data_IF_451260124510
#
_entry.id   IF_451260124510
#
_cell.length_a   1.000
_cell.length_b   1.000
_cell.length_c   1.000
_cell.angle_alpha   90.00
_cell.angle_beta   90.00
_cell.angle_gamma   90.00
#
_symmetry.space_group_name_H-M   'P 1'
#
loop_
_entity.id
_entity.type
_entity.pdbx_description
1 polymer ?
#
# COMPACT_ATOMS: atom_id res chain seq x y z
N UNK A 1 6.53 -12.73 50.24
CA UNK A 1 7.04 -11.36 50.38
C UNK A 1 6.40 -9.93 49.67
N UNK A 2 5.83 -9.64 49.48
CA UNK A 2 5.67 -8.70 48.12
C UNK A 2 6.46 -7.04 48.29
N UNK A 3 7.07 -6.91 47.09
CA UNK A 3 8.27 -5.86 47.36
C UNK A 3 7.67 -4.89 46.51
N UNK A 4 6.96 -3.59 48.11
CA UNK A 4 6.43 -2.63 47.68
C UNK A 4 7.83 -1.81 46.87
N UNK A 5 7.09 -0.81 45.99
CA UNK A 5 7.78 0.14 45.46
C UNK A 5 8.47 1.16 46.25
N UNK A 6 9.28 1.74 46.08
CA UNK A 6 9.68 3.20 46.96
C UNK A 6 8.65 4.32 46.07
N UNK A 7 8.31 5.06 46.90
CA UNK A 7 7.42 5.93 47.01
C UNK A 7 8.44 7.42 46.13
N UNK A 8 8.11 7.98 45.31
CA UNK A 8 8.49 9.48 44.53
C UNK A 8 9.59 9.95 45.71
N UNK A 9 8.95 9.89 47.08
CA UNK A 9 9.75 10.67 47.78
C UNK A 9 10.89 10.70 48.08
N UNK A 10 10.69 9.00 48.31
CA UNK A 10 12.04 8.20 48.86
C UNK A 10 13.11 8.13 48.21
N UNK A 11 12.99 8.10 46.46
CA UNK A 11 13.86 8.10 45.37
C UNK A 11 14.35 9.64 45.26
N UNK A 12 13.33 10.24 45.54
CA UNK A 12 13.92 11.87 45.66
C UNK A 12 15.00 12.00 47.19
N UNK A 13 14.67 12.02 48.18
CA UNK A 13 15.56 11.60 48.71
C UNK A 13 16.68 10.97 48.56
N UNK A 14 17.10 9.52 47.97
CA UNK A 14 18.06 8.82 48.10
C UNK A 14 18.92 9.68 46.90
N UNK A 15 18.30 10.25 45.74
CA UNK A 15 18.90 11.09 45.10
C UNK A 15 19.72 12.34 45.77
N UNK A 16 19.33 13.00 46.29
CA UNK A 16 19.94 14.35 47.25
C UNK A 16 20.96 14.17 47.83
N UNK A 17 20.71 12.69 48.94
CA UNK A 17 21.90 12.39 49.48
C UNK A 17 23.11 11.42 48.32
N UNK A 18 22.34 11.34 47.56
CA UNK A 18 23.52 10.62 46.87
C UNK A 18 24.44 12.14 46.14
N UNK A 19 23.25 12.91 45.80
CA UNK A 19 24.75 14.52 45.12
C UNK A 19 25.27 14.75 46.13
N UNK A 20 24.68 14.72 47.64
CA UNK A 20 25.29 15.50 48.68
C UNK A 20 26.81 14.45 49.07
N UNK A 21 26.81 13.45 49.31
CA UNK A 21 27.57 12.96 48.89
C UNK A 21 29.38 12.80 48.28
N UNK A 22 28.58 13.00 46.83
CA UNK A 22 29.89 12.79 45.80
C UNK A 22 29.93 14.56 45.87
N UNK A 23 29.19 15.42 46.33
CA UNK A 23 29.72 16.94 46.24
C UNK A 23 30.85 16.82 47.62
N UNK A 24 30.26 16.48 48.61
CA UNK A 24 31.18 16.10 49.71
C UNK A 24 32.46 15.07 49.98
N UNK A 25 32.63 14.49 48.85
CA UNK A 25 33.74 13.21 48.90
C UNK A 25 33.76 12.63 49.97
N UNK A 26 32.09 12.18 50.77
CA UNK A 26 32.20 11.33 51.21
C UNK A 26 32.86 9.81 50.86
N UNK A 27 32.97 8.96 51.86
CA UNK A 27 33.49 7.68 52.17
C UNK A 27 32.63 6.76 51.11
N UNK A 28 33.52 6.35 49.96
CA UNK A 28 32.50 5.21 48.77
C UNK A 28 31.43 4.42 48.96
N UNK A 29 31.90 3.63 50.12
CA UNK A 29 30.92 2.98 50.94
C UNK A 29 29.45 2.92 50.90
N UNK A 30 29.39 4.48 51.30
CA UNK A 30 28.21 5.22 51.27
C UNK A 30 27.65 5.03 50.22
N UNK A 31 28.29 6.10 49.43
CA UNK A 31 27.90 6.12 47.65
C UNK A 31 27.22 4.69 47.14
N UNK A 32 28.36 3.58 47.63
CA UNK A 32 27.44 2.29 47.25
C UNK A 32 26.37 1.51 47.66
N UNK A 33 26.47 1.85 48.92
CA UNK A 33 24.90 1.66 49.69
C UNK A 33 23.82 2.31 48.98
N UNK A 34 23.40 3.75 48.80
CA UNK A 34 22.90 4.50 48.10
C UNK A 34 22.42 3.94 46.90
N UNK A 35 23.91 3.54 45.97
CA UNK A 35 23.25 2.79 44.32
C UNK A 35 22.68 1.62 44.87
N UNK A 36 23.30 0.45 45.55
CA UNK A 36 22.48 -0.66 45.51
C UNK A 36 21.31 -0.81 45.93
N UNK A 37 20.54 0.23 47.37
CA UNK A 37 19.07 1.01 47.40
C UNK A 37 18.45 0.80 46.20
N UNK A 38 19.10 1.80 45.44
CA UNK A 38 18.52 2.32 43.91
C UNK A 38 18.35 1.46 42.34
N UNK A 39 19.25 0.43 42.77
CA UNK A 39 19.62 -0.81 42.13
C UNK A 39 18.29 -1.98 42.39
N UNK A 40 17.77 -1.84 44.04
CA UNK A 40 17.10 -3.41 44.47
C UNK A 40 15.89 -2.89 44.43
N UNK A 41 15.28 -1.21 44.65
CA UNK A 41 13.74 -0.77 45.02
C UNK A 41 13.38 -0.17 43.94
N UNK A 42 13.91 0.62 43.28
CA UNK A 42 13.46 1.13 41.87
C UNK A 42 13.08 0.28 40.65
N UNK A 43 11.57 0.46 40.58
CA UNK A 43 10.96 0.29 39.23
C UNK A 43 11.20 1.19 38.32
N UNK A 44 11.63 1.11 36.34
CA UNK A 44 11.93 2.40 36.31
C UNK A 44 11.17 2.82 35.42
N UNK A 45 10.07 3.90 35.94
CA UNK A 45 9.20 4.59 34.40
C UNK A 45 9.16 5.57 34.52
N UNK A 46 9.14 5.99 33.28
CA UNK A 46 9.44 7.18 32.11
C UNK A 46 8.74 8.31 33.10
N UNK A 47 7.98 8.97 34.04
CA UNK A 47 7.64 9.73 34.68
C UNK A 47 8.30 9.92 36.12
N UNK A 48 8.66 8.69 36.91
CA UNK A 48 9.94 8.92 37.63
C UNK A 48 11.43 9.52 37.19
N UNK A 49 11.57 8.74 35.97
CA UNK A 49 13.01 9.36 35.95
C UNK A 49 13.16 10.72 35.20
N UNK A 50 11.56 11.20 34.62
CA UNK A 50 11.76 12.51 34.19
C UNK A 50 11.74 13.13 35.29
N UNK A 51 10.55 13.07 36.42
CA UNK A 51 10.35 14.19 37.16
C UNK A 51 11.74 14.39 38.27
N UNK A 52 12.27 13.29 38.70
CA UNK A 52 13.37 13.20 39.54
C UNK A 52 14.81 13.33 38.92
N UNK A 53 15.19 13.27 37.64
CA UNK A 53 15.95 13.45 36.99
C UNK A 53 16.98 11.93 37.19
N UNK A 54 17.10 11.45 37.57
CA UNK A 54 18.07 10.44 38.41
C UNK A 54 18.87 9.70 37.47
N UNK A 55 18.45 9.51 36.25
CA UNK A 55 18.93 9.01 35.04
C UNK A 55 20.34 9.90 34.54
N UNK A 56 19.85 10.92 34.39
CA UNK A 56 21.26 11.95 34.67
C UNK A 56 22.29 11.96 35.63
N UNK A 57 21.59 11.93 36.87
CA UNK A 57 22.27 12.15 38.15
C UNK A 57 23.52 11.01 37.75
N UNK A 58 22.73 9.93 37.89
CA UNK A 58 23.78 8.74 38.51
C UNK A 58 24.15 8.50 36.87
N UNK A 59 24.00 8.57 36.00
CA UNK A 59 24.98 9.23 34.31
C UNK A 59 26.21 9.83 34.91
N UNK A 60 26.14 10.77 35.38
CA UNK A 60 27.18 11.42 36.01
C UNK A 60 28.62 10.95 36.65
N UNK A 61 27.74 10.11 37.54
CA UNK A 61 28.55 9.07 38.33
C UNK A 61 29.41 8.03 37.68
N UNK A 62 29.21 7.77 36.41
CA UNK A 62 29.92 6.70 35.74
C UNK A 62 31.39 7.58 35.90
N UNK A 63 31.56 8.71 35.65
CA UNK A 63 32.74 9.38 35.82
C UNK A 63 33.68 9.42 36.92
N UNK A 64 33.34 8.89 38.06
CA UNK A 64 33.44 9.23 39.35
C UNK A 64 35.50 8.77 39.38
N UNK A 65 35.93 8.80 40.17
CA UNK A 65 37.35 8.26 40.21
C UNK A 65 37.23 6.26 40.81
N UNK A 66 36.10 6.32 41.77
CA UNK A 66 36.13 4.52 42.21
C UNK A 66 35.13 4.34 41.05
N UNK A 67 36.40 3.05 40.75
CA UNK A 67 35.85 2.11 39.90
C UNK A 67 34.48 1.76 40.18
N UNK A 68 33.91 0.79 41.45
CA UNK A 68 33.10 0.03 41.56
C UNK A 68 31.66 1.04 41.50
N UNK A 69 31.48 2.41 42.35
CA UNK A 69 30.68 3.42 42.05
C UNK A 69 30.49 3.56 40.70
N UNK A 70 31.41 4.29 39.76
CA UNK A 70 31.32 4.18 38.23
C UNK A 70 30.64 2.81 37.29
N UNK A 71 31.25 1.51 38.39
CA UNK A 71 30.42 0.20 37.45
C UNK A 71 28.84 0.15 38.14
N UNK A 72 28.71 0.02 39.05
CA UNK A 72 27.22 -0.03 39.25
C UNK A 72 26.35 0.92 38.78
N UNK A 73 26.76 2.49 38.86
CA UNK A 73 26.09 3.17 38.39
C UNK A 73 25.54 2.63 36.24
N UNK A 74 26.56 2.12 35.66
CA UNK A 74 26.75 2.17 34.62
C UNK A 74 25.69 0.55 34.50
N UNK A 75 25.99 -0.40 35.11
CA UNK A 75 24.65 -1.27 35.25
C UNK A 75 23.05 -0.70 35.18
N UNK A 76 23.23 0.06 36.51
CA UNK A 76 21.86 0.81 36.30
C UNK A 76 21.22 1.73 35.43
N UNK A 77 21.69 2.44 34.99
CA UNK A 77 21.92 3.26 33.19
C UNK A 77 20.98 2.10 32.66
N UNK A 78 22.12 1.16 32.55
CA UNK A 78 21.63 0.10 31.33
C UNK A 78 20.25 -0.67 31.60
N UNK A 79 20.10 -1.03 32.72
CA UNK A 79 19.09 -1.53 33.44
C UNK A 79 17.77 -0.75 33.03
N UNK A 80 18.07 0.33 33.22
CA UNK A 80 16.70 1.66 33.15
C UNK A 80 16.41 1.88 31.74
N UNK A 81 17.47 1.89 30.72
CA UNK A 81 17.10 2.02 29.14
C UNK A 81 16.82 0.94 28.71
N UNK A 82 16.90 -0.47 28.77
CA UNK A 82 16.61 -1.06 28.32
C UNK A 82 14.98 -1.46 29.22
N UNK A 83 14.40 -1.38 30.33
CA UNK A 83 12.82 -1.10 30.90
C UNK A 83 12.28 -0.31 29.97
N UNK A 84 12.79 0.94 30.02
CA UNK A 84 11.46 2.09 29.14
C UNK A 84 11.40 2.21 27.48
N UNK A 85 12.77 1.21 26.77
CA UNK A 85 12.40 1.04 25.41
C UNK A 85 11.64 -0.28 25.29
N UNK A 86 11.93 -1.45 25.89
CA UNK A 86 10.55 -2.20 26.13
C UNK A 86 9.37 -2.24 26.33
N UNK A 87 9.17 -0.94 25.82
CA UNK A 87 7.25 -0.62 26.50
C UNK A 87 6.86 0.13 24.97
N UNK A 88 6.01 -0.62 24.31
CA UNK A 88 5.40 0.49 23.22
C UNK A 88 4.25 1.08 23.69
N UNK A 89 4.33 2.39 23.12
CA UNK A 89 3.08 3.41 23.77
C UNK A 89 1.62 3.29 22.92
N UNK A 90 0.69 2.57 23.89
CA UNK A 90 -0.39 2.59 23.17
C UNK A 90 -1.21 4.07 22.88
N UNK A 91 -2.32 3.90 22.18
CA UNK A 91 -2.84 4.80 21.31
C UNK A 91 -4.49 5.49 21.96
N UNK A 92 -4.27 7.12 22.19
CA UNK A 92 -5.83 7.48 22.42
C UNK A 92 -5.78 8.94 21.20
N UNK A 93 -6.90 8.97 20.99
CA UNK A 93 -7.50 10.42 19.64
C UNK A 93 -8.18 11.25 20.10
N UNK A 94 -7.92 12.62 19.55
CA UNK A 94 -8.41 13.88 19.16
C UNK A 94 -8.65 14.55 21.17
N UNK A 95 -8.58 16.16 21.13
CA UNK A 95 -8.40 17.04 20.28
C UNK A 95 -7.98 18.32 20.96
N UNK A 96 -7.38 19.38 20.78
CA UNK A 96 -7.54 20.50 19.48
C UNK A 96 -5.97 20.79 19.87
N UNK A 97 -5.96 22.21 18.74
CA UNK A 97 -5.26 23.98 18.85
C UNK A 97 -3.26 23.65 18.84
N UNK A 98 -3.09 24.03 17.81
CA UNK A 98 -1.45 24.31 17.22
C UNK A 98 -1.26 25.39 18.45
N UNK A 99 0.11 25.91 18.35
CA UNK A 99 0.95 25.79 17.75
C UNK A 99 2.57 24.73 17.34
N UNK A 100 3.15 24.26 16.39
CA UNK A 100 4.01 23.79 16.09
C UNK A 100 5.38 24.85 16.61
N UNK A 101 7.12 23.86 16.96
CA UNK A 101 7.59 23.63 15.70
C UNK A 101 7.75 21.99 15.31
N UNK A 102 7.60 21.76 13.91
CA UNK A 102 7.41 20.63 13.14
C UNK A 102 8.51 19.79 13.57
N UNK A 103 8.21 18.66 14.01
CA UNK A 103 9.00 17.48 13.13
C UNK A 103 8.26 16.55 12.72
N UNK A 104 8.38 17.38 11.24
CA UNK A 104 7.58 16.48 10.34
C UNK A 104 8.06 15.02 10.17
N UNK A 105 7.21 14.28 9.94
CA UNK A 105 8.17 13.26 8.79
C UNK A 105 8.38 13.71 7.74
N UNK A 106 9.85 13.36 7.92
CA UNK A 106 10.85 13.97 6.37
C UNK A 106 10.26 13.93 4.83
N UNK A 107 9.27 14.26 4.40
CA UNK A 107 8.91 14.82 3.00
C UNK A 107 10.55 15.04 2.04
N UNK A 108 10.59 13.56 1.40
CA UNK A 108 12.17 13.48 0.91
C UNK A 108 12.52 14.17 -0.31
N UNK A 109 13.69 15.30 0.08
CA UNK A 109 13.83 16.74 -1.00
C UNK A 109 15.04 15.96 -1.90
N UNK A 110 14.22 15.82 -2.94
CA UNK A 110 15.11 15.57 -3.73
C UNK A 110 14.06 14.70 -5.22
N UNK A 111 14.75 14.42 -6.45
CA UNK A 111 14.21 14.04 -7.69
C UNK A 111 13.08 12.60 -7.13
N UNK A 112 11.83 13.07 -7.03
CA UNK A 112 10.79 12.02 -7.05
C UNK A 112 10.55 11.01 -7.74
N UNK A 113 11.01 11.18 -9.12
CA UNK A 113 10.95 10.53 -10.29
C UNK A 113 12.05 9.21 -10.01
N UNK A 114 12.73 9.49 -9.47
CA UNK A 114 14.07 8.64 -9.18
C UNK A 114 14.20 7.85 -7.83
N UNK A 115 13.53 8.12 -6.89
CA UNK A 115 13.19 7.59 -5.36
C UNK A 115 13.28 5.82 -5.58
N UNK A 116 14.03 5.42 -4.53
CA UNK A 116 14.51 4.11 -5.15
C UNK A 116 14.54 3.32 -3.32
N UNK A 117 14.31 2.07 -3.27
CA UNK A 117 15.03 1.88 -1.83
C UNK A 117 16.75 1.62 -1.37
N UNK A 118 17.10 1.36 -2.48
CA UNK A 118 18.06 1.33 -2.64
C UNK A 118 18.99 2.64 -2.10
N UNK A 119 18.63 3.84 -2.55
CA UNK A 119 18.67 5.42 -2.44
C UNK A 119 18.42 5.87 -1.45
N UNK A 120 17.16 5.58 -0.88
CA UNK A 120 16.80 5.83 0.90
C UNK A 120 17.27 5.09 1.99
N UNK A 121 18.36 3.76 1.41
CA UNK A 121 18.70 2.59 2.38
C UNK A 121 17.94 1.80 2.96
N UNK A 122 16.87 1.48 2.48
CA UNK A 122 15.11 1.26 2.90
C UNK A 122 15.94 -0.34 3.14
N UNK A 123 15.73 -1.11 4.48
CA UNK A 123 15.89 -2.42 4.50
C UNK A 123 14.57 -3.08 4.01
N UNK A 124 14.61 -3.60 2.77
CA UNK A 124 14.09 -4.16 2.11
C UNK A 124 13.39 -5.73 2.74
N UNK A 125 14.15 -6.21 3.69
CA UNK A 125 14.34 -7.29 4.29
C UNK A 125 13.75 -7.64 5.55
N UNK A 126 12.27 -8.24 4.94
CA UNK A 126 11.28 -8.62 6.28
C UNK A 126 10.65 -10.37 6.33
N UNK A 127 10.40 -10.79 4.96
CA UNK A 127 9.94 -12.18 4.60
C UNK A 127 11.24 -12.61 5.23
N UNK A 128 12.20 -13.10 5.03
CA UNK A 128 13.96 -13.48 4.60
C UNK A 128 13.45 -14.25 3.91
N UNK A 129 12.94 -14.50 2.73
CA UNK A 129 12.68 -15.13 1.26
C UNK A 129 13.12 -13.77 0.46
N UNK A 130 14.06 -14.66 -0.52
CA UNK A 130 14.67 -13.80 -1.24
C UNK A 130 13.45 -12.96 -2.33
N UNK A 131 13.52 -13.70 -3.29
CA UNK A 131 12.23 -13.04 -4.01
C UNK A 131 11.00 -12.67 -3.56
N UNK A 132 10.21 -12.66 -2.64
CA UNK A 132 9.56 -12.24 -2.10
C UNK A 132 10.19 -10.65 -1.09
N UNK A 133 11.10 -10.41 -0.74
CA UNK A 133 12.07 -9.00 -0.56
C UNK A 133 12.08 -8.51 -1.73
N UNK A 134 12.72 -9.06 -3.02
CA UNK A 134 12.71 -8.10 -3.81
C UNK A 134 11.26 -7.94 -4.56
N UNK A 135 10.02 -8.73 -4.69
CA UNK A 135 9.16 -8.25 -5.20
C UNK A 135 8.52 -6.76 -3.69
N UNK A 136 8.69 -6.72 -2.73
CA UNK A 136 8.46 -5.82 -1.83
C UNK A 136 9.71 -4.63 -2.29
N UNK A 137 10.44 -5.02 -2.49
CA UNK A 137 11.92 -3.67 -3.00
C UNK A 137 11.16 -2.91 -4.29
N UNK A 138 10.68 -3.95 -5.25
CA UNK A 138 9.86 -3.37 -6.45
C UNK A 138 8.57 -2.63 -6.21
N UNK A 139 7.56 -2.92 -5.24
CA UNK A 139 6.48 -2.62 -5.36
C UNK A 139 6.60 -1.05 -4.15
N UNK A 140 7.93 -1.14 -3.42
CA UNK A 140 8.32 0.20 -2.88
C UNK A 140 8.58 1.22 -4.09
N UNK A 141 9.39 0.83 -5.07
CA UNK A 141 10.27 1.53 -6.63
C UNK A 141 8.43 2.09 -7.37
N UNK A 142 7.86 1.32 -7.00
CA UNK A 142 6.40 1.98 -7.94
C UNK A 142 5.42 2.57 -6.76
N UNK A 143 5.47 2.37 -5.72
CA UNK A 143 4.62 3.28 -5.13
C UNK A 143 5.59 4.46 -4.37
N UNK A 144 6.67 4.26 -4.88
CA UNK A 144 7.65 5.90 -4.19
C UNK A 144 8.12 7.06 -5.78
N UNK A 145 7.59 6.57 -6.61
CA UNK A 145 7.39 7.02 -8.15
C UNK A 145 6.42 8.21 -8.29
N UNK A 146 7.51 9.73 -7.92
CA UNK A 146 6.04 11.07 -7.77
C UNK A 146 5.60 10.88 -7.15
N UNK A 147 5.90 10.25 -5.89
CA UNK A 147 4.96 10.36 -4.63
C UNK A 147 6.05 11.51 -3.43
N UNK A 148 5.38 11.89 -2.66
CA UNK A 148 6.18 12.86 -1.73
C UNK A 148 6.52 12.27 0.06
N UNK A 149 5.83 11.25 -0.26
CA UNK A 149 4.84 10.67 0.67
C UNK A 149 6.38 9.92 1.93
N UNK A 150 6.09 9.32 3.26
CA UNK A 150 7.42 8.97 4.53
C UNK A 150 7.53 7.37 3.63
N UNK A 151 9.03 7.30 3.58
CA UNK A 151 9.43 5.67 2.91
C UNK A 151 8.67 4.69 4.55
N UNK A 152 8.53 5.36 5.26
CA UNK A 152 7.89 3.90 6.55
C UNK A 152 6.39 4.12 6.03
N UNK A 153 5.77 4.68 5.67
CA UNK A 153 4.01 4.67 4.83
C UNK A 153 4.71 3.72 3.78
N UNK A 154 5.38 4.08 2.95
CA UNK A 154 5.74 2.73 1.84
C UNK A 154 6.00 1.88 1.65
N UNK A 155 7.05 1.45 2.79
CA UNK A 155 7.56 0.33 3.33
C UNK A 155 6.16 -0.62 3.82
N UNK A 156 5.15 0.03 4.68
CA UNK A 156 4.03 -0.22 5.50
C UNK A 156 3.00 -0.92 4.39
N UNK A 157 3.10 -0.08 3.78
CA UNK A 157 1.79 -0.08 2.31
C UNK A 157 2.38 -1.48 1.22
N UNK A 158 3.56 -1.59 0.70
CA UNK A 158 4.07 -2.45 0.05
C UNK A 158 4.06 -4.04 0.91
N UNK A 159 4.57 -3.80 2.07
CA UNK A 159 4.30 -5.19 2.74
C UNK A 159 2.98 -5.81 3.11
N UNK A 160 1.91 -4.67 3.44
CA UNK A 160 0.47 -5.49 3.03
C UNK A 160 0.44 -5.44 1.41
N UNK A 161 0.46 -5.45 0.65
CA UNK A 161 -0.12 -5.58 -0.83
C UNK A 161 1.02 -6.93 -0.91
N UNK A 162 2.43 -6.92 -0.79
CA UNK A 162 2.91 -8.69 -0.84
C UNK A 162 2.26 -9.61 0.18
N UNK A 163 1.79 -9.44 1.36
CA UNK A 163 1.60 -10.05 2.07
C UNK A 163 -0.19 -10.96 1.36
N UNK A 164 -0.67 -9.71 1.02
CA UNK A 164 -1.93 -10.02 0.69
C UNK A 164 -2.00 -10.71 -0.72
N UNK A 165 -0.82 -10.48 -1.52
CA UNK A 165 -0.42 -11.28 -3.03
C UNK A 165 -0.24 -12.72 -2.33
N UNK A 166 0.97 -12.91 -1.33
CA UNK A 166 1.01 -13.91 -1.34
C UNK A 166 -0.26 -15.23 -0.37
N UNK A 167 -1.26 -14.67 0.53
CA UNK A 167 -2.72 -14.86 0.39
C UNK A 167 -2.94 -15.53 -0.78
N UNK A 168 -2.87 -14.91 -2.10
CA UNK A 168 -3.95 -15.26 -2.86
C UNK A 168 -3.15 -16.30 -3.51
N UNK A 169 -1.91 -15.91 -4.18
CA UNK A 169 -1.00 -16.72 -5.21
C UNK A 169 -0.76 -18.31 -4.23
N UNK A 170 -0.58 -18.47 -2.89
CA UNK A 170 -0.52 -19.30 -1.85
C UNK A 170 0.90 -19.74 -1.69
N UNK A 171 1.69 -19.03 -2.85
CA UNK A 171 3.38 -19.61 -2.92
C UNK A 171 3.95 -18.66 -4.31
N UNK A 172 5.11 -19.06 -3.76
CA UNK A 172 6.21 -17.86 -4.95
C UNK A 172 6.18 -18.57 -6.20
N UNK A 173 5.19 -18.60 -6.80
CA UNK A 173 4.64 -19.25 -8.59
C UNK A 173 5.47 -18.01 -9.46
N UNK A 174 6.09 -18.50 -10.66
CA UNK A 174 6.20 -17.54 -11.52
C UNK A 174 4.85 -16.86 -11.73
N UNK A 175 3.75 -17.36 -11.74
CA UNK A 175 2.22 -15.96 -12.10
C UNK A 175 2.54 -14.86 -10.93
N UNK A 176 2.68 -15.74 -9.34
CA UNK A 176 2.64 -14.49 -8.25
C UNK A 176 3.84 -13.53 -9.10
N UNK A 177 5.24 -13.58 -9.23
CA UNK A 177 6.13 -12.77 -10.02
C UNK A 177 5.62 -12.09 -11.21
N UNK A 178 4.83 -12.84 -12.15
CA UNK A 178 4.89 -12.15 -12.96
C UNK A 178 3.23 -10.77 -12.81
N UNK A 179 2.23 -10.91 -12.02
CA UNK A 179 1.47 -10.21 -11.18
C UNK A 179 2.29 -8.96 -10.85
N UNK A 180 2.76 -9.37 -9.44
CA UNK A 180 3.93 -8.50 -9.32
C UNK A 180 4.63 -6.74 -10.04
N UNK A 181 4.93 -7.90 -11.09
CA UNK A 181 6.09 -7.17 -12.08
C UNK A 181 4.84 -6.19 -12.84
N UNK A 182 3.50 -6.55 -13.22
CA UNK A 182 2.73 -6.04 -13.65
C UNK A 182 1.95 -4.95 -13.31
N UNK A 183 2.33 -5.19 -11.24
CA UNK A 183 1.31 -4.18 -11.12
C UNK A 183 2.42 -3.01 -10.47
N UNK A 184 3.68 -2.85 -10.87
CA UNK A 184 4.82 -2.33 -10.17
C UNK A 184 4.97 -1.33 -11.49
N UNK A 185 4.71 -1.61 -13.30
CA UNK A 185 4.65 -1.03 -14.46
C UNK A 185 3.65 -0.40 -14.30
N UNK A 186 2.42 -0.84 -14.02
CA UNK A 186 0.92 -0.01 -13.81
C UNK A 186 1.17 1.14 -13.10
N UNK A 187 1.97 1.18 -11.90
CA UNK A 187 2.09 1.77 -10.57
C UNK A 187 3.33 3.29 -11.43
N UNK A 188 4.04 2.69 -11.90
CA UNK A 188 5.22 3.48 -12.67
C UNK A 188 4.51 4.19 -13.66
N UNK A 189 3.48 4.02 -14.29
CA UNK A 189 2.84 4.30 -15.60
C UNK A 189 2.89 6.38 -15.03
N UNK A 190 3.30 6.77 -16.27
CA UNK A 190 3.17 8.77 -15.66
C UNK A 190 1.63 8.72 -16.30
N UNK A 191 1.59 8.04 -16.94
CA UNK A 191 -0.68 8.54 -17.64
C UNK A 191 -0.94 7.68 -16.52
N UNK A 192 -1.14 6.90 -15.49
CA UNK A 192 -1.70 6.73 -14.24
C UNK A 192 -1.24 7.06 -12.88
N UNK A 193 -0.76 8.40 -12.70
CA UNK A 193 -0.09 8.43 -11.18
C UNK A 193 -1.52 8.69 -10.59
N UNK A 194 -2.62 8.52 -10.68
CA UNK A 194 -3.28 8.76 -9.38
C UNK A 194 -3.63 7.26 -9.31
N UNK A 195 -3.40 6.45 -9.74
CA UNK A 195 -3.20 4.63 -8.99
C UNK A 195 -2.52 4.48 -7.67
N UNK A 196 -1.19 4.95 -8.04
CA UNK A 196 -0.43 5.34 -6.87
C UNK A 196 -0.76 5.93 -5.76
N UNK A 197 -1.01 7.27 -5.60
CA UNK A 197 -2.24 8.04 -4.64
C UNK A 197 -3.31 6.81 -3.67
N UNK A 198 -3.99 6.71 -4.92
CA UNK A 198 -5.42 5.77 -4.59
C UNK A 198 -5.08 4.51 -3.83
N UNK A 199 -3.97 4.07 -4.06
CA UNK A 199 -3.50 2.29 -2.91
C UNK A 199 -3.05 3.18 -2.04
N UNK A 200 -1.62 4.57 -2.16
CA UNK A 200 -1.41 4.91 -0.96
C UNK A 200 -2.48 5.02 0.18
N UNK A 201 -3.37 6.40 -0.56
CA UNK A 201 -4.46 6.70 0.53
C UNK A 201 -5.58 5.49 0.89
N UNK A 202 -6.06 4.03 0.35
CA UNK A 202 -6.70 3.13 0.62
C UNK A 202 -7.67 2.80 0.19
N UNK A 203 -8.23 3.94 -1.06
CA UNK A 203 -9.57 4.06 -2.00
C UNK A 203 -9.45 2.45 -2.33
N UNK A 204 -8.20 2.15 -2.77
CA UNK A 204 -7.88 0.27 -3.68
C UNK A 204 -7.44 -0.14 -2.42
N UNK A 205 -8.35 -1.27 -1.57
CA UNK A 205 -7.30 -1.91 -0.60
C UNK A 205 -6.26 -2.79 -1.11
N UNK A 206 -5.26 -3.54 -0.61
CA UNK A 206 -4.42 -4.54 -1.36
C UNK A 206 -4.80 -5.38 -1.73
N UNK A 207 -5.67 -6.16 -1.28
CA UNK A 207 -6.47 -7.19 -1.70
C UNK A 207 -6.78 -7.36 -2.88
N UNK A 208 -7.62 -5.77 -2.98
CA UNK A 208 -8.65 -5.86 -4.56
C UNK A 208 -7.47 -5.20 -5.54
N UNK A 209 -6.44 -4.75 -5.39
CA UNK A 209 -5.40 -4.15 -6.22
C UNK A 209 -4.51 -5.34 -6.59
N UNK A 210 -4.90 -6.46 -5.86
CA UNK A 210 -3.72 -7.59 -6.71
C UNK A 210 -5.07 -8.45 -7.72
N UNK A 211 -6.24 -8.36 -7.03
CA UNK A 211 -7.43 -9.03 -8.46
C UNK A 211 -7.79 -8.37 -8.99
N UNK A 212 -7.54 -6.96 -9.23
CA UNK A 212 -7.59 -5.80 -10.57
C UNK A 212 -7.13 -6.25 -11.91
N UNK A 213 -8.16 -6.68 -12.80
CA UNK A 213 -7.63 -6.72 -14.25
C UNK A 213 -6.69 -5.80 -14.57
N UNK A 214 -6.04 -5.67 -15.79
CA UNK A 214 -5.24 -5.41 -16.30
C UNK A 214 -5.76 -4.14 -17.09
N UNK A 215 -7.43 -4.02 -17.47
CA UNK A 215 -7.66 -2.85 -17.87
C UNK A 215 -8.44 -1.84 -16.84
N UNK A 216 -8.51 -2.36 -15.63
CA UNK A 216 -8.91 -1.59 -14.19
C UNK A 216 -7.46 -0.92 -14.18
N UNK A 217 -6.25 -1.55 -14.27
CA UNK A 217 -5.10 -0.75 -13.58
C UNK A 217 -5.09 0.23 -14.30
N UNK A 218 -5.99 0.54 -15.99
CA UNK A 218 -5.79 1.81 -16.85
C UNK A 218 -5.45 2.85 -16.17
N UNK A 219 -5.62 4.09 -16.71
CA UNK A 219 -6.07 5.19 -16.39
C UNK A 219 -7.16 5.31 -16.73
N UNK A 220 -8.13 6.36 -16.32
CA UNK A 220 -9.76 6.70 -17.03
C UNK A 220 -9.80 6.79 -18.52
N UNK A 221 -8.51 7.87 -19.24
CA UNK A 221 -8.35 8.36 -20.16
C UNK A 221 -8.20 7.03 -20.89
N UNK A 222 -7.31 6.59 -20.64
CA UNK A 222 -6.91 4.90 -21.64
C UNK A 222 -7.99 3.91 -21.42
N UNK A 223 -8.34 3.84 -20.23
CA UNK A 223 -9.69 2.70 -20.45
C UNK A 223 -10.94 2.89 -21.39
N UNK A 224 -11.26 4.70 -21.70
CA UNK A 224 -12.23 4.82 -22.67
C UNK A 224 -11.68 5.17 -24.00
N UNK A 225 -10.24 5.27 -24.37
CA UNK A 225 -9.78 5.19 -25.48
C UNK A 225 -9.86 3.38 -26.00
N UNK A 226 -9.45 2.69 -25.24
CA UNK A 226 -9.46 1.35 -25.46
C UNK A 226 -10.95 0.48 -25.65
N UNK A 227 -11.66 1.27 -24.82
CA UNK A 227 -13.32 1.19 -25.03
C UNK A 227 -14.34 1.93 -26.05
N UNK A 228 -13.34 2.88 -26.73
CA UNK A 228 -14.00 3.12 -27.56
C UNK A 228 -13.29 2.31 -29.20
N UNK A 229 -11.98 2.21 -29.22
CA UNK A 229 -11.64 1.48 -30.16
C UNK A 229 -12.21 -0.19 -30.53
N UNK A 230 -12.19 -0.46 -29.08
CA UNK A 230 -13.23 -2.12 -28.84
C UNK A 230 -14.31 -1.85 -29.84
N UNK A 231 -15.52 -0.73 -29.46
CA UNK A 231 -16.59 -0.26 -29.95
C UNK A 231 -16.56 0.10 -30.97
N UNK A 232 -15.58 0.91 -32.11
CA UNK A 232 -15.33 0.89 -33.37
C UNK A 232 -14.70 -0.02 -33.79
N UNK A 233 -14.36 -1.52 -33.37
CA UNK A 233 -13.68 -2.39 -33.90
C UNK A 233 -14.77 -3.25 -34.23
N UNK A 234 -15.92 -3.50 -33.32
CA UNK A 234 -17.15 -4.57 -33.17
C UNK A 234 -18.37 -3.60 -34.48
N UNK A 235 -17.88 -2.26 -34.27
CA UNK A 235 -18.75 -1.60 -35.76
C UNK A 235 -18.15 -2.04 -36.68
N UNK A 236 -16.92 -2.00 -37.30
CA UNK A 236 -16.31 -2.53 -38.10
C UNK A 236 -16.31 -3.64 -39.23
N UNK A 237 -16.66 -5.06 -37.94
CA UNK A 237 -16.40 -6.30 -37.92
C UNK A 237 -17.82 -6.38 -38.10
N UNK A 238 -19.15 -5.53 -38.21
CA UNK A 238 -20.42 -6.24 -38.61
C UNK A 238 -20.61 -5.78 -39.82
N UNK A 239 -20.81 -6.96 -40.66
CA UNK A 239 -21.05 -6.97 -42.31
C UNK A 239 -22.45 -5.85 -42.17
N UNK A 240 -22.43 -4.91 -42.85
CA UNK A 240 -23.40 -4.16 -43.32
C UNK A 240 -24.71 -5.17 -44.16
N UNK A 241 -25.92 -5.21 -43.16
CA UNK A 241 -26.99 -6.04 -43.80
C UNK A 241 -27.53 -5.22 -45.20
N UNK A 242 -27.86 -5.15 -46.00
CA UNK A 242 -27.74 -4.63 -47.30
C UNK A 242 -29.56 -4.23 -47.28
N UNK A 243 -29.99 -3.31 -46.79
CA UNK A 243 -31.78 -2.84 -46.94
C UNK A 243 -32.66 -3.25 -48.21
N UNK A 244 -33.24 -4.15 -48.03
CA UNK A 244 -33.76 -5.01 -49.48
C UNK A 244 -35.32 -3.91 -49.04
N UNK A 245 -35.55 -3.61 -50.24
CA UNK A 245 -36.81 -3.22 -50.30
C UNK A 245 -37.71 -4.02 -50.68
N UNK A 246 -38.48 -3.71 -49.30
CA UNK A 246 -40.26 -4.59 -48.66
C UNK A 246 -41.53 -3.73 -49.53
N UNK A 247 -41.84 -5.09 -50.24
CA UNK A 247 -43.43 -4.85 -51.21
C UNK A 247 -44.57 -5.45 -50.17
N UNK A 248 -45.62 -4.71 -49.59
CA UNK A 248 -46.66 -4.98 -49.27
C UNK A 248 -47.64 -5.75 -50.19
N UNK A 249 -46.83 -5.36 -51.70
CA UNK A 249 -48.10 -6.29 -52.77
C UNK A 249 -47.91 -7.66 -52.74
N UNK A 250 -46.59 -8.29 -52.34
CA UNK A 250 -46.43 -9.97 -52.63
C UNK A 250 -46.33 -10.80 -51.36
N UNK A 251 -47.56 -11.24 -51.53
CA UNK A 251 -47.84 -12.61 -50.04
C UNK A 251 -46.61 -13.78 -50.03
N UNK A 252 -45.78 -13.82 -49.08
CA UNK A 252 -45.37 -15.09 -49.20
C UNK A 252 -45.99 -16.60 -48.53
N UNK A 253 -45.95 -17.61 -49.52
CA UNK A 253 -47.23 -18.78 -49.44
C UNK A 253 -46.36 -19.35 -48.22
N UNK A 254 -45.60 -19.58 -47.56
CA UNK A 254 -45.15 -20.01 -46.65
C UNK A 254 -45.09 -19.59 -45.14
N UNK A 255 -45.20 -18.19 -44.91
CA UNK A 255 -45.64 -17.91 -43.86
C UNK A 255 -46.70 -16.41 -43.72
N UNK A 256 -47.83 -16.57 -45.04
CA UNK A 256 -48.46 -16.07 -45.01
C UNK A 256 -48.66 -14.41 -44.84
N UNK A 257 -47.04 -13.76 -44.55
CA UNK A 257 -46.45 -12.35 -44.45
C UNK A 257 -46.81 -11.59 -45.83
N UNK A 258 -46.62 -10.59 -45.66
CA UNK A 258 -46.37 -9.29 -46.97
C UNK A 258 -45.22 -9.02 -46.89
N UNK A 259 -44.05 -9.15 -45.92
CA UNK A 259 -42.69 -8.88 -46.18
C UNK A 259 -41.86 -9.57 -47.54
N UNK A 260 -42.02 -9.05 -48.21
CA UNK A 260 -41.33 -9.71 -49.36
C UNK A 260 -40.43 -8.63 -50.28
N UNK A 261 -39.05 -8.96 -50.37
CA UNK A 261 -38.26 -8.39 -51.20
C UNK A 261 -37.94 -8.75 -52.65
N UNK A 262 -38.28 -8.24 -53.58
CA UNK A 262 -38.41 -8.69 -55.03
C UNK A 262 -37.03 -7.92 -55.77
N UNK A 263 -36.72 -8.55 -57.05
CA UNK A 263 -35.93 -8.25 -58.02
C UNK A 263 -35.99 -8.87 -59.24
N UNK A 264 -35.93 -7.88 -60.40
CA UNK A 264 -36.29 -8.20 -61.46
C UNK A 264 -34.83 -8.43 -62.06
N UNK A 265 -34.83 -9.42 -63.35
CA UNK A 265 -33.60 -9.65 -64.41
C UNK A 265 -34.69 -10.63 -65.36
N UNK A 266 -33.78 -9.97 -66.62
CA UNK A 266 -33.19 -10.65 -67.97
C UNK A 266 -32.78 -11.77 -68.21
N UNK A 267 -33.55 -13.46 -68.17
CA UNK A 267 -32.82 -14.59 -67.99
C UNK A 267 -33.00 -15.24 -68.83
N UNK A 268 -33.79 -15.18 -69.72
CA UNK A 268 -34.43 -15.24 -71.21
C UNK A 268 -34.00 -14.76 -72.48
N UNK A 269 -34.74 -14.86 -73.83
CA UNK A 269 -34.36 -13.89 -74.76
C UNK A 269 -35.42 -12.49 -74.49
N UNK A 270 -34.83 -11.59 -75.37
CA UNK A 270 -35.33 -10.11 -75.51
C UNK A 270 -37.20 -9.81 -75.64
N UNK A 271 -37.87 -11.21 -75.96
CA UNK A 271 -39.16 -11.26 -76.92
C UNK A 271 -39.73 -11.89 -75.39
N UNK A 272 -39.27 -12.51 -74.09
CA UNK A 272 -40.02 -12.96 -73.14
C UNK A 272 -40.04 -11.51 -72.06
N UNK A 273 -40.57 -11.72 -71.05
CA UNK A 273 -40.98 -10.44 -69.92
C UNK A 273 -39.78 -10.64 -68.96
N UNK A 274 -39.02 -9.83 -68.24
CA UNK A 274 -38.67 -9.62 -67.01
C UNK A 274 -39.00 -10.61 -65.84
N UNK A 275 -37.91 -12.09 -65.66
CA UNK A 275 -38.10 -12.75 -64.63
C UNK A 275 -37.82 -11.59 -63.49
N UNK A 276 -38.94 -12.03 -62.36
CA UNK A 276 -39.36 -11.39 -61.02
C UNK A 276 -38.70 -12.34 -60.22
N UNK A 277 -37.60 -12.47 -59.07
CA UNK A 277 -37.42 -13.14 -58.35
C UNK A 277 -37.91 -12.75 -57.20
N UNK A 278 -38.49 -13.61 -55.81
CA UNK A 278 -38.82 -12.56 -54.66
C UNK A 278 -38.30 -13.61 -53.25
N UNK A 279 -38.41 -13.02 -52.71
CA UNK A 279 -37.32 -13.37 -51.09
C UNK A 279 -38.37 -12.86 -49.86
N UNK A 280 -39.02 -13.53 -49.40
CA UNK A 280 -39.53 -13.71 -47.63
C UNK A 280 -38.68 -12.72 -46.57
N UNK A 281 -38.44 -11.75 -46.31
CA UNK A 281 -37.65 -11.24 -45.22
C UNK A 281 -37.33 -11.78 -43.89
N UNK A 282 -38.45 -12.86 -43.93
CA UNK A 282 -38.71 -13.25 -42.44
C UNK A 282 -38.68 -14.61 -42.12
N UNK A 283 -39.06 -15.48 -43.58
CA UNK A 283 -38.82 -16.58 -43.40
C UNK A 283 -37.93 -17.22 -44.23
N UNK A 284 -36.83 -16.16 -45.12
CA UNK A 284 -35.73 -16.91 -45.96
C UNK A 284 -36.47 -17.21 -47.34
N UNK A 285 -37.49 -17.71 -47.82
CA UNK A 285 -38.73 -18.40 -48.47
C UNK A 285 -38.21 -17.71 -50.22
N UNK A 286 -37.52 -18.22 -50.93
CA UNK A 286 -37.10 -17.84 -52.54
C UNK A 286 -37.54 -18.13 -53.33
N UNK A 287 -38.30 -17.34 -54.41
CA UNK A 287 -39.33 -18.04 -55.42
C UNK A 287 -39.19 -17.03 -56.61
N UNK A 288 -39.24 -17.46 -57.70
CA UNK A 288 -39.58 -16.53 -59.08
C UNK A 288 -40.89 -16.81 -60.04
N UNK A 289 -41.39 -15.61 -60.75
CA UNK A 289 -42.47 -16.02 -61.48
C UNK A 289 -41.68 -14.85 -62.84
N UNK A 290 -42.32 -15.80 -63.70
CA UNK A 290 -42.15 -15.13 -65.39
C UNK A 290 -43.41 -15.20 -66.01
#
# INVERSE_FOLDING_TARGET
MANKPMDLREVERNIRALQKAVIEKEPASVAINILEILKRDVFPTEELLRTTKAGIIISKLKANPNKDVARIAAEIVSKWKRTIQSRPKAATAAKVMSPAPSNEPKTFKGDSSKRRWENEKVDVKRTGEQTRDACIGLLYNGLCFMSEESSSNIITKALEIEKAAFEHFRGDNAEYRAKLRSLFQNLKAVSNRELGRKVMSGEITPSKFIIMSHDELKSSHRREEDEKIHKENMKKAQVPMAEKSISDALRCGKCGQKKVSYSQAQTRSADEPMTTFCECTICGNRWKFS
#
